data_IF_244503939270
#
_entry.id   IF_244503939270
#
_cell.length_a   1.000
_cell.length_b   1.000
_cell.length_c   1.000
_cell.angle_alpha   90.00
_cell.angle_beta   90.00
_cell.angle_gamma   90.00
#
_symmetry.space_group_name_H-M   'P 1'
#
loop_
_entity.id
_entity.type
_entity.pdbx_description
1 polymer ?
#
# COMPACT_ATOMS: atom_id res chain seq x y z
N UNK A 1 10.62 -17.50 15.32
CA UNK A 1 10.05 -16.28 15.78
C UNK A 1 10.63 -14.96 14.74
N UNK A 2 11.55 -14.96 14.40
CA UNK A 2 11.98 -13.94 13.33
C UNK A 2 11.11 -13.68 12.12
N UNK A 3 10.44 -14.38 11.77
CA UNK A 3 9.40 -14.59 10.45
C UNK A 3 8.72 -13.94 10.48
N UNK A 4 7.68 -14.06 11.63
CA UNK A 4 6.09 -13.19 11.76
C UNK A 4 6.78 -11.95 11.93
N UNK A 5 7.77 -11.51 12.51
CA UNK A 5 7.79 -9.80 12.84
C UNK A 5 8.40 -9.48 12.05
N UNK A 6 8.88 -10.27 10.56
CA UNK A 6 9.17 -9.31 9.56
C UNK A 6 8.36 -8.95 8.79
N UNK A 7 7.38 -10.61 8.35
CA UNK A 7 6.40 -10.16 7.93
C UNK A 7 5.01 -8.97 8.99
N UNK A 8 4.95 -8.87 9.90
CA UNK A 8 4.24 -8.22 9.97
C UNK A 8 5.14 -6.92 9.97
N UNK A 9 5.99 -6.33 9.99
CA UNK A 9 6.92 -5.03 9.37
C UNK A 9 6.63 -4.55 7.70
N UNK A 10 6.30 -5.83 7.63
CA UNK A 10 6.63 -5.34 5.91
C UNK A 10 4.83 -5.01 5.90
N UNK A 11 4.13 -5.87 6.48
CA UNK A 11 2.64 -5.72 6.18
C UNK A 11 2.35 -4.06 6.73
N UNK A 12 3.09 -3.41 7.88
CA UNK A 12 2.68 -2.34 8.32
C UNK A 12 3.18 -1.08 7.27
N UNK A 13 4.89 -1.64 6.78
CA UNK A 13 5.31 -0.32 5.71
C UNK A 13 4.07 -0.84 4.39
N UNK A 14 3.38 -1.75 3.97
CA UNK A 14 2.64 -1.94 2.72
C UNK A 14 1.40 -0.89 3.36
N UNK A 15 0.74 -0.96 4.54
CA UNK A 15 -0.54 -0.25 4.31
C UNK A 15 0.01 1.25 4.34
N UNK A 16 1.19 1.49 5.26
CA UNK A 16 1.91 2.70 5.72
C UNK A 16 2.07 3.70 4.17
N UNK A 17 2.62 2.50 3.22
CA UNK A 17 2.49 3.19 1.68
C UNK A 17 1.70 3.73 1.13
N UNK A 18 1.13 2.79 1.27
CA UNK A 18 -0.85 2.31 0.79
C UNK A 18 -1.11 4.14 0.83
N UNK A 19 -1.25 4.87 2.30
CA UNK A 19 -1.85 5.88 3.00
C UNK A 19 -1.54 6.92 2.34
N UNK A 20 0.66 6.94 2.36
CA UNK A 20 0.74 8.33 1.90
C UNK A 20 0.31 8.37 0.47
N UNK A 21 0.40 7.08 -0.36
CA UNK A 21 0.08 7.41 -1.79
C UNK A 21 -1.37 7.58 -2.06
N UNK A 22 -2.34 7.58 -1.01
CA UNK A 22 -3.72 7.79 -0.96
C UNK A 22 -3.83 9.25 -1.19
N UNK A 23 -3.02 9.88 0.05
CA UNK A 23 -3.08 11.35 0.54
C UNK A 23 -2.13 12.08 -0.83
N UNK A 24 -1.31 11.57 -1.16
CA UNK A 24 -0.79 12.29 -2.24
C UNK A 24 -1.47 11.95 -3.33
N UNK A 25 -2.44 11.04 -3.67
CA UNK A 25 -3.36 10.98 -4.65
C UNK A 25 -4.32 12.52 -4.47
N UNK A 26 -4.89 12.31 -3.98
CA UNK A 26 -6.07 13.44 -2.92
C UNK A 26 -5.34 14.72 -3.49
N UNK A 27 -4.60 15.31 -3.05
CA UNK A 27 -3.75 16.52 -3.36
C UNK A 27 -3.87 16.67 -4.62
N UNK A 28 -2.89 15.84 -5.45
CA UNK A 28 -2.89 15.29 -7.06
C UNK A 28 -3.75 16.39 -7.29
N UNK A 29 -5.34 15.71 -7.46
CA UNK A 29 -6.57 15.50 -7.97
C UNK A 29 -7.54 16.75 -7.78
N UNK A 30 -6.79 17.42 -6.41
CA UNK A 30 -7.35 18.76 -5.82
C UNK A 30 -6.47 19.72 -6.22
N UNK A 31 -5.23 19.91 -6.84
CA UNK A 31 -4.40 20.56 -7.43
C UNK A 31 -4.54 21.21 -8.76
N UNK A 32 -4.43 19.51 -9.20
CA UNK A 32 -4.05 19.40 -10.93
C UNK A 32 -4.87 17.96 -11.41
N UNK A 33 -6.16 18.30 -11.56
CA UNK A 33 -7.40 17.20 -11.55
C UNK A 33 -6.33 16.70 -13.51
N UNK A 34 -6.22 17.94 -13.86
CA UNK A 34 -5.73 17.36 -15.59
C UNK A 34 -4.17 16.09 -15.77
N UNK A 35 -3.63 16.53 -14.59
CA UNK A 35 -2.16 15.78 -14.54
C UNK A 35 -2.80 14.20 -14.64
N UNK A 36 -3.16 13.33 -15.85
CA UNK A 36 -3.57 12.36 -15.64
C UNK A 36 -2.70 11.32 -15.79
N UNK A 37 -1.36 11.52 -15.98
CA UNK A 37 -0.30 10.71 -16.09
C UNK A 37 0.34 10.68 -14.83
N UNK A 38 0.23 11.67 -13.36
CA UNK A 38 0.73 11.28 -12.28
C UNK A 38 -0.16 10.93 -11.41
N UNK A 39 -1.97 10.97 -11.80
CA UNK A 39 -2.71 10.51 -11.10
C UNK A 39 -2.79 8.96 -11.38
N UNK A 40 -2.23 8.58 -12.87
CA UNK A 40 -2.34 6.96 -13.29
C UNK A 40 -1.37 6.26 -12.62
N UNK A 41 -0.03 7.05 -12.31
CA UNK A 41 0.82 6.48 -11.57
C UNK A 41 0.40 6.22 -10.05
N UNK A 42 0.22 7.04 -9.68
CA UNK A 42 -0.29 6.98 -8.18
C UNK A 42 -1.44 6.01 -7.73
N UNK A 43 -2.35 5.55 -8.71
CA UNK A 43 -3.47 4.75 -8.27
C UNK A 43 -2.78 3.14 -8.64
N UNK A 44 -1.57 3.42 -10.22
CA UNK A 44 -0.69 1.80 -9.83
C UNK A 44 -0.30 1.64 -8.81
N UNK A 45 0.45 2.67 -8.19
CA UNK A 45 1.38 2.11 -7.21
C UNK A 45 0.70 1.74 -5.86
N UNK A 46 -0.64 2.51 -5.25
CA UNK A 46 -1.55 1.92 -4.74
C UNK A 46 -2.02 0.84 -5.05
N UNK A 47 -2.43 0.25 -5.82
CA UNK A 47 -3.11 -0.94 -6.10
C UNK A 47 -1.75 -2.13 -5.91
N UNK A 48 -0.77 -1.85 -7.01
CA UNK A 48 0.51 -2.25 -5.48
C UNK A 48 0.47 -2.87 -4.28
N UNK A 49 0.90 -2.05 -3.73
CA UNK A 49 0.98 -1.60 -2.35
C UNK A 49 -0.61 -2.57 -1.44
N UNK A 50 -1.67 -2.68 -2.17
CA UNK A 50 -3.21 -3.17 -1.59
C UNK A 50 -2.77 -4.56 -1.84
N UNK A 51 -2.67 -5.06 -3.10
CA UNK A 51 -2.23 -6.44 -3.43
C UNK A 51 -1.38 -6.91 -2.85
N UNK A 52 0.37 -6.01 -2.34
CA UNK A 52 1.18 -6.23 -1.32
C UNK A 52 0.48 -6.76 0.39
N UNK A 53 -0.17 -5.61 0.86
CA UNK A 53 -0.92 -5.82 2.26
C UNK A 53 -1.94 -6.92 2.44
N UNK A 54 -2.51 -7.22 1.15
CA UNK A 54 -3.47 -8.07 1.21
C UNK A 54 -2.38 -9.75 1.29
N UNK A 55 -1.70 -10.15 0.71
CA UNK A 55 -1.17 -11.12 0.61
C UNK A 55 -0.18 -11.51 1.79
N UNK A 56 0.02 -10.27 2.50
CA UNK A 56 1.00 -10.73 3.76
C UNK A 56 0.16 -10.42 4.85
N UNK A 57 -1.22 -10.01 4.90
CA UNK A 57 -2.19 -10.11 5.91
C UNK A 57 -2.63 -11.74 6.13
N UNK A 58 -2.65 -12.23 4.58
CA UNK A 58 -2.92 -13.70 4.39
C UNK A 58 -1.92 -14.87 4.86
N UNK A 59 -0.56 -14.69 4.59
CA UNK A 59 0.23 -14.93 5.66
C UNK A 59 0.62 -15.07 6.93
N UNK A 60 0.34 -14.22 7.55
CA UNK A 60 0.23 -13.72 8.99
C UNK A 60 -1.19 -14.51 9.96
N UNK A 61 -2.15 -14.50 8.86
CA UNK A 61 -3.63 -15.19 9.57
C UNK A 61 -3.20 -16.45 8.97
N UNK A 62 -2.39 -17.03 8.09
CA UNK A 62 -1.92 -18.61 8.64
C UNK A 62 -1.02 -19.34 9.60
N UNK A 63 0.45 -18.00 9.76
CA UNK A 63 0.94 -18.04 10.90
C UNK A 63 0.56 -17.96 12.24
N UNK A 64 -0.80 -17.89 12.64
CA UNK A 64 -1.93 -17.33 13.88
C UNK A 64 -2.59 -19.07 14.01
N UNK A 65 -2.45 -19.51 12.70
CA UNK A 65 -3.41 -21.38 13.31
C UNK A 65 -2.32 -21.99 13.48
#
# INVERSE_FOLDING_TARGET
>A
MTDMNTILKEYETALNKKRELSERLRQTEKADPNNSYQIWILRDQIAYWEGRSEGLKFALDELKK
#
